data_IF_750925519277
#
_entry.id   IF_750925519277
#
_cell.length_a   1.000
_cell.length_b   1.000
_cell.length_c   1.000
_cell.angle_alpha   90.00
_cell.angle_beta   90.00
_cell.angle_gamma   90.00
#
_symmetry.space_group_name_H-M   'P 1'
#
loop_
_entity.id
_entity.type
_entity.pdbx_description
1 polymer ?
#
# COMPACT_ATOMS: atom_id res chain seq x y z
N UNK A 1 4.93 9.12 -18.97
CA UNK A 1 5.41 9.67 -17.54
C UNK A 1 6.92 10.77 -18.17
N UNK A 2 6.78 11.96 -17.13
CA UNK A 2 8.05 12.44 -17.83
C UNK A 2 9.57 11.94 -17.08
N UNK A 3 10.87 12.09 -17.56
CA UNK A 3 11.73 11.66 -17.19
C UNK A 3 12.46 11.53 -15.94
N UNK A 4 11.93 12.35 -15.23
CA UNK A 4 12.04 12.46 -13.63
C UNK A 4 11.32 11.17 -12.92
N UNK A 5 9.67 11.02 -13.36
CA UNK A 5 8.76 9.96 -13.22
C UNK A 5 9.44 8.80 -13.54
N UNK A 6 10.12 8.86 -14.64
CA UNK A 6 10.37 7.30 -15.03
C UNK A 6 11.87 6.88 -14.43
N UNK A 7 12.47 7.60 -13.75
CA UNK A 7 13.75 7.48 -12.88
C UNK A 7 13.24 7.13 -11.34
N UNK A 8 12.10 7.90 -10.93
CA UNK A 8 11.78 7.91 -9.83
C UNK A 8 10.85 6.19 -9.37
N UNK A 9 10.26 5.90 -11.05
CA UNK A 9 9.63 4.90 -10.96
C UNK A 9 10.46 3.86 -10.91
N UNK A 10 11.80 3.85 -11.62
CA UNK A 10 12.57 2.26 -11.55
C UNK A 10 13.60 2.48 -10.25
N UNK A 11 13.95 3.91 -9.61
CA UNK A 11 14.48 3.48 -8.18
C UNK A 11 13.18 2.85 -7.27
N UNK A 12 12.14 3.12 -7.23
CA UNK A 12 10.62 2.75 -6.17
C UNK A 12 10.51 1.37 -6.43
N UNK A 13 10.63 0.92 -8.00
CA UNK A 13 10.47 -0.93 -8.37
C UNK A 13 11.80 -1.47 -7.94
N UNK A 14 13.05 -1.49 -8.12
CA UNK A 14 14.47 -1.78 -7.70
C UNK A 14 14.18 -1.73 -6.09
N UNK A 15 13.89 -0.86 -5.32
CA UNK A 15 13.91 -0.60 -4.40
C UNK A 15 12.83 -2.06 -3.22
N UNK A 16 11.82 -1.68 -3.64
CA UNK A 16 10.49 -2.77 -4.00
C UNK A 16 10.75 -4.80 -3.95
N UNK A 17 11.42 -4.24 -4.91
CA UNK A 17 12.23 -5.93 -5.48
C UNK A 17 13.31 -6.42 -4.18
N UNK A 18 13.68 -5.32 -3.84
CA UNK A 18 15.00 -5.87 -3.15
C UNK A 18 14.39 -5.98 -1.56
N UNK A 19 13.67 -5.42 -1.45
CA UNK A 19 12.33 -5.31 -0.01
C UNK A 19 11.97 -6.52 -0.42
N UNK A 20 11.73 -7.37 -1.38
CA UNK A 20 10.78 -8.63 -1.64
C UNK A 20 9.67 -8.41 -1.60
N UNK A 21 9.12 -6.93 -1.64
CA UNK A 21 7.70 -6.73 -1.21
C UNK A 21 6.44 -6.88 -2.83
N UNK A 22 7.22 -6.40 -3.68
CA UNK A 22 6.21 -6.91 -5.11
C UNK A 22 7.15 -7.91 -5.54
N UNK A 23 6.88 -8.43 -6.93
CA UNK A 23 7.33 -9.19 -7.71
C UNK A 23 6.68 -9.35 -9.09
N UNK A 24 7.67 -9.93 -9.91
CA UNK A 24 6.96 -9.89 -11.56
C UNK A 24 5.32 -10.84 -11.69
N UNK A 25 4.87 -10.22 -12.22
CA UNK A 25 3.51 -10.90 -12.53
C UNK A 25 3.38 -11.34 -13.89
N UNK A 26 2.37 -12.29 -13.94
CA UNK A 26 1.71 -12.47 -15.43
C UNK A 26 0.32 -12.48 -15.29
N UNK A 27 -0.29 -11.59 -14.58
CA UNK A 27 -1.53 -11.63 -13.41
C UNK A 27 -2.81 -11.14 -15.09
N UNK A 28 -3.94 -11.29 -15.28
CA UNK A 28 -4.61 -10.57 -16.04
C UNK A 28 -5.28 -9.36 -15.84
N UNK A 29 -5.21 -9.14 -14.14
CA UNK A 29 -5.44 -7.66 -13.52
C UNK A 29 -4.25 -7.28 -13.65
N UNK A 30 -4.35 -5.29 -13.34
CA UNK A 30 -3.54 -4.50 -13.50
C UNK A 30 -4.17 -3.41 -13.61
N UNK A 31 -4.02 -2.64 -11.86
CA UNK A 31 -4.58 -1.45 -11.80
C UNK A 31 -3.18 -0.37 -12.51
N UNK A 32 -3.59 0.63 -13.20
CA UNK A 32 -2.71 1.90 -13.28
C UNK A 32 -2.00 2.21 -12.11
N UNK A 33 -0.81 2.78 -12.52
CA UNK A 33 -0.30 3.99 -11.10
C UNK A 33 -0.01 5.27 -11.94
N UNK A 34 0.23 5.97 -10.62
CA UNK A 34 0.41 7.40 -10.58
C UNK A 34 1.12 8.15 -10.07
N UNK A 35 1.73 9.60 -9.98
CA UNK A 35 2.74 9.80 -8.68
C UNK A 35 2.04 10.73 -8.68
N UNK A 36 2.54 11.35 -7.10
CA UNK A 36 1.79 12.23 -6.53
C UNK A 36 2.95 13.32 -5.76
N UNK A 37 3.02 14.16 -5.87
CA UNK A 37 4.15 14.92 -5.50
C UNK A 37 3.90 15.49 -3.46
N UNK A 38 4.90 14.64 -2.74
CA UNK A 38 4.91 14.99 -1.57
C UNK A 38 5.32 16.27 -1.02
N UNK A 39 5.05 16.45 0.23
CA UNK A 39 5.20 17.95 0.41
C UNK A 39 6.90 18.70 0.22
N UNK A 40 7.22 17.48 0.82
CA UNK A 40 9.34 17.42 0.46
C UNK A 40 9.57 17.58 -1.16
N UNK A 41 8.80 17.38 -1.92
CA UNK A 41 8.83 17.35 -3.32
C UNK A 41 9.35 16.25 -4.05
N UNK A 42 9.62 15.23 -3.27
CA UNK A 42 9.49 13.46 -3.62
C UNK A 42 8.66 13.25 -4.32
N UNK A 43 8.49 12.28 -5.46
CA UNK A 43 7.74 11.62 -6.11
C UNK A 43 7.19 10.30 -5.11
N UNK A 44 5.88 10.13 -5.02
CA UNK A 44 4.88 8.91 -4.35
C UNK A 44 4.60 8.20 -5.44
N UNK A 45 4.68 6.69 -5.85
CA UNK A 45 4.13 6.30 -6.67
C UNK A 45 2.94 5.72 -5.98
N UNK A 46 1.36 6.16 -6.49
CA UNK A 46 0.38 5.75 -5.89
C UNK A 46 -0.49 4.38 -6.99
N UNK A 47 -0.92 3.36 -6.40
CA UNK A 47 -1.92 2.33 -7.46
C UNK A 47 -3.07 2.66 -7.34
N UNK A 48 -3.50 2.96 -8.41
CA UNK A 48 -5.03 2.83 -8.25
C UNK A 48 -6.04 1.61 -8.49
N UNK A 49 -6.07 1.14 -7.12
CA UNK A 49 -6.89 0.29 -6.77
C UNK A 49 -8.38 0.20 -6.32
N UNK A 50 -8.85 1.83 -6.92
CA UNK A 50 -10.65 2.13 -7.09
C UNK A 50 -11.07 0.70 -7.56
N UNK A 51 -10.78 0.52 -8.80
CA UNK A 51 -12.09 -0.11 -9.58
C UNK A 51 -11.49 -2.03 -8.86
N UNK A 52 -10.63 -2.11 -8.60
CA UNK A 52 -10.05 -3.74 -7.10
C UNK A 52 -11.07 -3.83 -6.29
N UNK A 53 -10.77 -2.44 -5.37
CA UNK A 53 -11.70 -1.94 -4.30
C UNK A 53 -13.15 -1.85 -4.44
N UNK A 54 -13.64 -1.78 -5.60
CA UNK A 54 -15.17 -1.93 -5.94
C UNK A 54 -16.18 -3.48 -5.88
N UNK A 55 -14.70 -4.29 -6.76
CA UNK A 55 -15.21 -5.55 -6.91
C UNK A 55 -14.53 -6.65 -5.58
N UNK A 56 -14.06 -6.31 -4.84
CA UNK A 56 -13.58 -6.98 -3.55
C UNK A 56 -15.14 -6.53 -2.51
N UNK A 57 -15.25 -7.76 -1.97
CA UNK A 57 -16.07 -8.15 -0.30
C UNK A 57 -15.49 -7.25 0.45
N UNK A 58 -16.47 -6.30 1.36
CA UNK A 58 -15.68 -5.86 2.09
C UNK A 58 -16.10 -5.82 3.61
N UNK A 59 -14.71 -6.05 4.11
CA UNK A 59 -14.49 -6.63 5.43
C UNK A 59 -14.91 -5.59 6.49
N UNK A 60 -16.54 -5.54 6.74
CA UNK A 60 -16.65 -4.17 7.41
C UNK A 60 -16.42 -4.41 9.05
N UNK A 61 -15.00 -4.58 9.88
CA UNK A 61 -14.89 -4.08 10.98
C UNK A 61 -15.77 -3.10 11.93
N UNK A 62 -16.16 -3.15 12.69
CA UNK A 62 -16.87 -1.96 13.43
C UNK A 62 -15.42 -1.31 14.34
N UNK A 63 -14.99 -0.19 14.32
CA UNK A 63 -14.20 0.56 14.58
C UNK A 63 -14.58 1.35 16.17
N UNK A 64 -13.77 1.14 17.25
CA UNK A 64 -14.55 1.57 18.44
C UNK A 64 -14.50 2.82 18.34
N UNK A 65 -15.82 3.90 19.37
CA UNK A 65 -15.89 5.26 18.94
C UNK A 65 -14.94 6.34 19.69
N UNK A 66 -14.54 7.29 19.38
CA UNK A 66 -13.24 7.78 19.72
C UNK A 66 -13.30 8.05 21.32
N UNK A 67 -14.64 8.70 21.82
CA UNK A 67 -14.45 8.34 23.24
C UNK A 67 -14.58 7.43 24.25
N UNK A 68 -15.18 5.95 23.39
CA UNK A 68 -15.38 5.20 24.16
C UNK A 68 -13.63 4.51 24.32
N UNK A 69 -12.60 5.06 23.59
CA UNK A 69 -11.70 4.44 23.59
C UNK A 69 -10.40 5.31 24.84
N UNK A 70 -11.26 6.73 24.48
CA UNK A 70 -10.59 7.80 25.62
C UNK A 70 -11.07 7.48 26.76
N UNK A 71 -12.35 7.15 27.35
CA UNK A 71 -13.02 6.34 28.52
C UNK A 71 -11.84 5.24 29.26
N UNK A 72 -11.86 4.05 28.36
CA UNK A 72 -10.77 3.19 28.90
C UNK A 72 -9.54 3.50 29.34
N UNK A 73 -9.20 4.82 28.91
CA UNK A 73 -7.57 5.44 29.67
C UNK A 73 -7.86 6.40 30.54
N UNK A 74 -9.22 6.85 31.22
CA UNK A 74 -9.42 7.69 31.96
C UNK A 74 -8.34 7.90 33.03
N UNK A 75 -8.24 6.72 33.58
CA UNK A 75 -7.50 6.63 34.92
C UNK A 75 -5.77 6.14 34.94
N UNK A 76 -5.78 6.33 33.58
CA UNK A 76 -4.05 6.16 33.39
C UNK A 76 -3.20 7.15 33.49
N UNK A 77 -2.18 7.10 34.13
CA UNK A 77 -1.49 8.05 34.70
C UNK A 77 -0.47 8.41 33.31
N UNK A 78 -0.09 7.05 33.02
CA UNK A 78 1.53 7.01 32.33
C UNK A 78 1.20 6.86 30.70
N UNK A 79 1.39 7.35 29.71
CA UNK A 79 0.57 7.20 28.37
C UNK A 79 2.15 6.72 27.31
N UNK A 80 1.80 5.38 26.68
CA UNK A 80 3.03 5.17 25.45
C UNK A 80 2.36 5.23 24.30
N UNK A 81 2.92 5.47 22.88
CA UNK A 81 2.29 5.57 21.80
C UNK A 81 3.37 4.97 21.12
N UNK A 82 3.24 3.79 20.47
CA UNK A 82 3.75 3.25 19.21
C UNK A 82 3.11 3.46 18.15
N UNK A 83 4.42 3.32 17.40
CA UNK A 83 3.67 4.02 15.56
C UNK A 83 4.04 2.52 15.14
N UNK A 84 3.58 1.92 13.78
CA UNK A 84 4.09 0.48 13.25
C UNK A 84 4.38 1.12 12.05
N UNK A 85 5.66 1.56 11.92
CA UNK A 85 6.37 2.03 10.37
C UNK A 85 5.84 0.74 9.48
N UNK A 86 5.55 1.55 8.41
CA UNK A 86 5.24 0.78 7.25
C UNK A 86 4.31 -0.29 7.50
N UNK A 87 2.98 0.11 8.85
CA UNK A 87 2.34 -0.86 9.54
C UNK A 87 1.47 -1.85 8.17
N UNK A 88 0.81 -0.91 7.76
CA UNK A 88 0.26 -2.14 6.03
C UNK A 88 1.34 -3.24 5.46
N UNK A 89 2.20 -2.43 5.27
CA UNK A 89 3.39 -3.57 4.24
C UNK A 89 3.73 -4.90 4.98
N UNK A 90 4.13 -4.60 6.24
CA UNK A 90 4.26 -5.78 7.10
C UNK A 90 3.44 -6.98 7.38
N UNK A 91 2.19 -6.79 6.54
CA UNK A 91 1.19 -7.49 6.58
C UNK A 91 1.36 -8.55 4.65
N UNK A 92 1.38 -9.66 4.93
CA UNK A 92 1.29 -10.32 3.40
C UNK A 92 -0.33 -10.71 3.23
N UNK A 93 0.07 -10.30 1.36
CA UNK A 93 -1.33 -10.93 1.09
C UNK A 93 -1.98 -11.95 1.23
N UNK A 94 -3.02 -12.76 1.14
CA UNK A 94 -2.65 -14.03 1.25
C UNK A 94 -2.77 -14.92 -0.12
N UNK A 95 -1.94 -15.86 0.34
CA UNK A 95 -1.68 -16.66 -0.74
C UNK A 95 -2.91 -17.47 -1.75
N UNK A 96 -2.66 -16.92 -2.71
CA UNK A 96 -3.25 -17.44 -3.96
C UNK A 96 -3.77 -15.75 -4.58
N UNK A 97 -3.94 -15.12 -3.93
CA UNK A 97 -4.93 -13.47 -4.05
C UNK A 97 -3.92 -12.11 -4.34
N UNK A 98 -2.32 -12.58 -4.51
CA UNK A 98 -1.50 -11.26 -4.67
C UNK A 98 -1.53 -11.04 -6.08
N UNK A 99 -2.20 -11.40 -7.17
CA UNK A 99 -2.17 -11.43 -8.24
C UNK A 99 -3.33 -10.28 -8.35
N UNK A 100 -4.70 -10.57 -7.99
CA UNK A 100 -5.47 -9.40 -7.74
C UNK A 100 -4.51 -7.89 -7.44
N UNK A 101 -3.86 -7.60 -6.65
CA UNK A 101 -2.92 -6.30 -6.26
C UNK A 101 -2.17 -6.27 -7.46
N UNK A 102 -1.92 -6.72 -9.19
CA UNK A 102 -1.16 -6.22 -9.94
C UNK A 102 -1.47 -5.20 -10.26
N UNK A 103 -0.33 -3.87 -10.77
CA UNK A 103 -0.20 -2.76 -11.21
C UNK A 103 0.38 -2.95 -12.66
N UNK A 104 0.59 -1.90 -13.17
CA UNK A 104 0.86 -1.59 -14.85
C UNK A 104 1.76 -0.13 -14.94
N UNK A 105 2.72 -0.42 -14.99
CA UNK A 105 3.81 0.54 -15.44
C UNK A 105 4.34 0.44 -17.08
N UNK A 106 5.11 1.05 -16.97
CA UNK A 106 5.88 1.53 -18.37
C UNK A 106 6.86 0.09 -18.79
N UNK A 107 7.15 -0.99 -17.40
CA UNK A 107 7.74 -1.73 -17.55
C UNK A 107 6.61 -3.38 -17.17
N UNK A 108 7.10 -4.07 -17.26
CA UNK A 108 6.46 -5.92 -17.15
C UNK A 108 5.98 -5.50 -16.01
N UNK A 109 4.30 -6.20 -16.09
CA UNK A 109 3.50 -6.06 -14.98
C UNK A 109 4.10 -7.26 -13.70
N UNK A 110 3.85 -6.23 -12.52
CA UNK A 110 4.31 -6.56 -11.14
C UNK A 110 2.69 -6.79 -10.37
N UNK A 111 3.45 -7.24 -9.36
CA UNK A 111 1.86 -7.67 -8.04
C UNK A 111 3.15 -7.98 -6.30
N UNK A 112 1.81 -7.07 -5.79
CA UNK A 112 1.92 -7.10 -4.65
C UNK A 112 2.06 -8.18 -3.98
N UNK A 113 3.24 -8.23 -2.62
CA UNK A 113 2.86 -9.37 -1.43
C UNK A 113 2.42 -9.18 -0.81
N UNK A 114 2.77 -8.05 -0.38
CA UNK A 114 2.14 -7.30 1.34
C UNK A 114 1.41 -6.35 0.47
N UNK A 115 0.17 -6.04 2.18
CA UNK A 115 -0.85 -5.19 1.83
C UNK A 115 0.01 -3.87 1.14
N UNK A 116 -0.77 -3.08 0.46
CA UNK A 116 0.43 -1.61 -0.10
C UNK A 116 -0.36 -0.20 0.94
#
# INVERSE_FOLDING_TARGET
MTPSETTALKEHIDSELAAGKICPSTSPAGAPVMFVKRADGRLRLVVDYRRLNAITIKDRYALPRQDELIEKLRHAKIFTKLDLRNGYNNIRIKEGDEWKAAFRTNVPALHERHIP
#
